data_IF_663056697644
#
_entry.id   IF_663056697644
#
_cell.length_a   1.000
_cell.length_b   1.000
_cell.length_c   1.000
_cell.angle_alpha   90.00
_cell.angle_beta   90.00
_cell.angle_gamma   90.00
#
_symmetry.space_group_name_H-M   'P 1'
#
loop_
_entity.id
_entity.type
_entity.pdbx_description
1 polymer ?
#
# COMPACT_ATOMS: atom_id res chain seq x y z
N UNK A 1 5.53 12.12 -6.31
CA UNK A 1 5.48 10.99 -7.74
C UNK A 1 6.53 11.36 -8.31
N UNK A 2 7.53 10.06 -9.12
CA UNK A 2 8.19 9.58 -10.30
C UNK A 2 7.15 9.94 -11.38
N UNK A 3 7.13 10.07 -12.08
CA UNK A 3 6.30 10.64 -13.24
C UNK A 3 7.05 9.48 -14.29
N UNK A 4 6.19 8.36 -14.00
CA UNK A 4 6.17 6.75 -14.87
C UNK A 4 5.22 6.89 -16.50
N UNK A 5 6.20 7.47 -17.31
CA UNK A 5 5.09 7.55 -18.56
C UNK A 5 4.39 6.48 -19.03
N UNK A 6 3.12 6.13 -18.38
CA UNK A 6 2.34 4.87 -18.48
C UNK A 6 1.36 4.71 -20.35
N UNK A 7 1.75 3.90 -20.53
CA UNK A 7 0.75 4.07 -22.07
C UNK A 7 -0.55 3.84 -21.80
N UNK A 8 -1.78 4.59 -22.06
CA UNK A 8 -2.87 4.48 -22.19
C UNK A 8 -3.13 3.39 -21.69
N UNK A 9 -3.15 2.18 -22.13
CA UNK A 9 -3.98 0.90 -21.36
C UNK A 9 -3.15 0.95 -20.40
N UNK A 10 -1.78 1.03 -19.74
CA UNK A 10 -1.39 0.70 -18.26
C UNK A 10 -2.19 1.94 -17.67
N UNK A 11 -2.40 3.12 -17.88
CA UNK A 11 -2.98 4.02 -17.14
C UNK A 11 -4.85 3.75 -16.82
N UNK A 12 -5.46 2.77 -17.89
CA UNK A 12 -6.15 2.38 -17.44
C UNK A 12 -6.78 1.44 -16.66
N UNK A 13 -5.53 0.12 -16.42
CA UNK A 13 -4.78 -1.00 -15.32
C UNK A 13 -4.97 -0.09 -14.20
N UNK A 14 -3.77 0.78 -13.79
CA UNK A 14 -3.93 1.44 -13.10
C UNK A 14 -4.82 2.30 -12.05
N UNK A 15 -5.44 2.66 -13.56
CA UNK A 15 -6.72 3.45 -12.51
C UNK A 15 -7.68 2.48 -12.17
N UNK A 16 -7.86 1.36 -12.50
CA UNK A 16 -9.16 0.53 -12.30
C UNK A 16 -8.66 -0.21 -10.95
N UNK A 17 -7.07 -0.28 -11.01
CA UNK A 17 -6.69 -0.82 -9.58
C UNK A 17 -6.87 -0.37 -8.15
N UNK A 18 -6.33 1.27 -8.46
CA UNK A 18 -7.07 2.21 -7.77
C UNK A 18 -8.31 2.33 -7.25
N UNK A 19 -9.26 2.50 -7.75
CA UNK A 19 -10.53 2.18 -7.50
C UNK A 19 -11.07 1.21 -7.33
N UNK A 20 -10.75 -0.03 -6.96
CA UNK A 20 -10.85 -1.25 -6.57
C UNK A 20 -10.44 -1.59 -5.31
N UNK A 21 -9.83 -0.79 -4.90
CA UNK A 21 -9.27 -0.90 -3.29
C UNK A 21 -10.36 -1.72 -2.54
N UNK A 22 -9.71 -2.20 -1.86
CA UNK A 22 -11.01 -2.98 -0.38
C UNK A 22 -10.22 -1.75 0.58
N UNK A 23 -11.08 -1.26 0.35
CA UNK A 23 -11.07 -0.37 2.00
C UNK A 23 -10.88 -1.09 3.53
N UNK A 24 -11.52 -2.39 3.80
CA UNK A 24 -11.08 -3.14 4.60
C UNK A 24 -9.85 -3.28 4.69
N UNK A 25 -9.02 -3.98 3.79
CA UNK A 25 -7.85 -4.41 4.04
C UNK A 25 -6.78 -3.12 3.89
N UNK A 26 -7.31 -1.63 3.29
CA UNK A 26 -6.35 -0.33 3.56
C UNK A 26 -6.69 -0.01 4.76
N UNK A 27 -7.58 0.06 5.33
CA UNK A 27 -7.91 0.15 7.24
C UNK A 27 -6.58 -0.81 7.72
N UNK A 28 -6.75 -1.96 7.50
CA UNK A 28 -5.95 -3.25 8.11
C UNK A 28 -4.52 -2.94 8.47
N UNK A 29 -4.06 -2.00 6.76
CA UNK A 29 -2.93 -1.80 6.67
C UNK A 29 -2.40 -0.65 7.33
N UNK A 30 -2.89 0.24 7.60
CA UNK A 30 -3.56 1.62 8.70
C UNK A 30 -2.62 1.51 9.76
N UNK A 31 -4.10 0.43 10.38
CA UNK A 31 -3.16 -0.43 11.72
C UNK A 31 -1.77 -1.23 11.52
N UNK A 32 -1.31 -1.42 10.93
CA UNK A 32 -0.26 -2.62 10.81
C UNK A 32 1.01 -0.79 10.60
N UNK A 33 0.65 -0.14 9.89
CA UNK A 33 1.50 1.07 10.13
C UNK A 33 1.96 1.52 11.69
N UNK A 34 0.61 1.99 12.26
CA UNK A 34 0.49 2.56 13.56
C UNK A 34 1.62 1.29 14.05
N UNK A 35 1.16 0.46 14.67
CA UNK A 35 1.82 -0.98 14.97
C UNK A 35 3.08 -0.90 14.74
N UNK A 36 3.63 -0.51 13.68
CA UNK A 36 4.80 -0.09 13.06
C UNK A 36 5.82 -0.12 13.76
N UNK A 37 5.44 1.77 13.67
CA UNK A 37 5.93 3.37 14.84
C UNK A 37 5.97 2.62 15.96
N UNK A 38 4.49 2.47 16.90
CA UNK A 38 4.87 1.87 18.10
C UNK A 38 5.81 0.37 18.20
N UNK A 39 6.40 -0.31 17.42
CA UNK A 39 7.17 -1.53 17.70
C UNK A 39 8.90 -1.36 18.17
N UNK A 40 8.56 -1.88 19.61
CA UNK A 40 9.51 -1.23 20.42
C UNK A 40 10.94 -2.50 20.07
N UNK A 41 10.78 -3.57 19.62
CA UNK A 41 11.55 -4.97 19.41
C UNK A 41 11.77 -5.32 17.31
N UNK A 42 12.63 -5.19 17.46
CA UNK A 42 12.88 -6.82 15.92
C UNK A 42 12.06 -7.58 15.79
N UNK A 43 11.83 -8.46 17.01
CA UNK A 43 10.88 -9.34 16.76
C UNK A 43 9.39 -9.15 16.48
N UNK A 44 8.91 -7.65 17.08
CA UNK A 44 7.53 -7.18 17.00
C UNK A 44 7.55 -7.10 15.19
N UNK A 45 8.53 -6.01 15.09
CA UNK A 45 8.72 -5.31 13.84
C UNK A 45 8.83 -6.45 12.31
N UNK A 46 9.83 -7.67 13.23
CA UNK A 46 9.62 -9.24 12.08
C UNK A 46 7.94 -9.70 11.78
N UNK A 47 7.30 -9.72 12.85
CA UNK A 47 6.08 -10.11 12.84
C UNK A 47 4.78 -9.57 12.20
N UNK A 48 5.33 -8.05 11.99
CA UNK A 48 4.18 -6.91 11.79
C UNK A 48 4.70 -6.74 10.28
N UNK A 49 5.98 -6.87 9.58
CA UNK A 49 6.43 -6.72 8.55
C UNK A 49 6.04 -8.16 7.55
N UNK A 50 5.79 -9.55 8.14
CA UNK A 50 5.11 -10.50 7.97
C UNK A 50 3.98 -10.74 7.64
N UNK A 51 2.91 -9.78 8.14
CA UNK A 51 1.71 -9.13 8.01
C UNK A 51 1.32 -7.78 7.16
N UNK A 52 2.41 -7.32 6.77
CA UNK A 52 2.15 -6.30 5.89
C UNK A 52 2.22 -6.71 4.65
N UNK A 53 3.37 -7.79 4.33
CA UNK A 53 3.13 -8.58 3.17
C UNK A 53 2.45 -8.95 2.94
N UNK A 54 1.27 -9.68 3.87
CA UNK A 54 -0.15 -10.83 3.17
C UNK A 54 -0.60 -9.23 2.83
N UNK A 55 -1.00 -8.42 3.59
CA UNK A 55 -1.88 -7.00 3.17
C UNK A 55 -1.58 -6.68 1.98
N UNK A 56 -0.59 -6.62 1.45
CA UNK A 56 -0.07 -5.90 0.39
C UNK A 56 -0.58 -6.76 -1.10
N UNK A 57 -0.33 -7.76 -0.46
CA UNK A 57 -0.86 -9.25 -1.61
C UNK A 57 -2.01 -8.69 -2.34
N UNK A 58 -2.70 -9.02 -0.42
CA UNK A 58 -4.59 -9.03 -0.88
C UNK A 58 -4.81 -7.75 -1.19
N UNK A 59 -4.20 -6.43 -1.20
CA UNK A 59 -4.71 -5.40 -1.94
C UNK A 59 -4.21 -5.37 -3.30
N UNK A 60 -3.94 -6.43 -4.03
CA UNK A 60 -3.38 -6.73 -5.08
C UNK A 60 -2.01 -5.52 -5.81
N UNK A 61 -1.19 -4.62 -4.77
CA UNK A 61 -0.22 -3.76 -5.00
C UNK A 61 0.68 -4.33 -6.12
N UNK A 62 0.72 -3.83 -6.98
CA UNK A 62 2.17 -4.23 -8.28
C UNK A 62 2.98 -4.63 -7.62
N UNK A 63 4.05 -6.29 -8.09
CA UNK A 63 4.84 -6.72 -7.46
C UNK A 63 6.28 -5.66 -7.74
N UNK A 64 6.59 -5.28 -8.37
CA UNK A 64 7.57 -3.84 -8.25
C UNK A 64 7.61 -3.10 -7.02
N UNK A 65 6.83 -2.45 -6.92
CA UNK A 65 5.97 -1.51 -5.78
C UNK A 65 5.83 -2.14 -3.91
N UNK A 66 5.37 -3.47 -4.05
CA UNK A 66 5.37 -4.61 -3.54
C UNK A 66 6.97 -4.61 -2.59
N UNK A 67 7.68 -5.22 -3.55
CA UNK A 67 9.10 -5.82 -3.69
C UNK A 67 10.20 -4.50 -3.43
N UNK A 68 10.14 -3.64 -3.96
CA UNK A 68 10.35 -2.28 -2.97
C UNK A 68 10.36 -1.91 -1.36
N UNK A 69 8.95 -1.85 -1.06
CA UNK A 69 8.79 -1.42 0.35
C UNK A 69 8.93 -2.90 0.98
N UNK A 70 8.95 -3.99 0.83
CA UNK A 70 9.15 -4.88 1.60
C UNK A 70 10.54 -5.22 1.56
N UNK A 71 11.40 -5.02 0.67
CA UNK A 71 13.13 -5.20 0.97
C UNK A 71 13.82 -3.55 1.78
N UNK A 72 13.30 -2.71 1.50
CA UNK A 72 13.62 -1.12 2.77
C UNK A 72 13.07 -1.73 3.52
N UNK A 73 11.80 -2.15 4.40
CA UNK A 73 10.88 -2.18 5.33
C UNK A 73 11.40 -0.62 6.03
N UNK A 74 11.18 0.01 5.47
CA UNK A 74 11.23 1.72 6.05
C UNK A 74 9.46 1.74 6.16
N UNK A 75 8.87 1.92 7.52
CA UNK A 75 8.04 2.24 8.05
C UNK A 75 7.25 3.60 6.71
N UNK A 76 8.12 4.64 7.02
CA UNK A 76 7.81 5.55 6.06
C UNK A 76 7.50 5.91 4.91
N UNK A 77 7.90 4.69 4.10
CA UNK A 77 7.82 4.84 2.81
C UNK A 77 6.61 3.69 2.31
N UNK A 78 6.60 3.05 3.52
CA UNK A 78 4.83 2.41 3.81
C UNK A 78 3.79 3.36 4.12
N UNK A 79 4.37 4.10 4.78
CA UNK A 79 2.99 5.23 5.38
C UNK A 79 2.82 6.48 4.32
N UNK A 80 3.38 6.14 3.44
CA UNK A 80 3.39 7.36 1.97
C UNK A 80 2.66 6.98 1.24
N UNK A 81 3.10 5.75 0.63
CA UNK A 81 2.58 4.84 -0.18
C UNK A 81 1.22 4.26 0.06
N UNK A 82 1.05 4.05 1.20
CA UNK A 82 -0.54 3.93 1.82
C UNK A 82 -1.52 5.27 1.89
N UNK A 83 -0.70 6.65 2.20
CA UNK A 83 -1.67 8.11 2.13
C UNK A 83 -1.78 7.99 0.77
N UNK A 84 -1.01 7.74 -0.14
CA UNK A 84 -1.31 8.29 -1.88
C UNK A 84 -2.51 6.77 -2.08
N UNK A 85 -2.30 5.98 -1.56
CA UNK A 85 -3.47 4.64 -1.91
C UNK A 85 -4.90 5.28 -1.18
N UNK A 86 -5.30 5.43 -0.15
CA UNK A 86 -6.32 6.19 0.68
C UNK A 86 -6.75 7.12 -0.23
N UNK A 87 -5.86 8.81 -0.79
CA UNK A 87 -6.18 9.62 -1.49
C UNK A 87 -6.95 8.95 -2.83
N UNK A 88 -6.28 8.10 -3.17
CA UNK A 88 -7.12 7.73 -4.73
C UNK A 88 -7.86 6.74 -4.45
N UNK A 89 -8.08 5.79 -3.95
CA UNK A 89 -9.02 5.12 -3.56
C UNK A 89 -10.65 5.50 -3.30
N UNK A 90 -10.32 6.71 -2.28
CA UNK A 90 -11.37 7.65 -1.80
C UNK A 90 -11.93 9.04 -2.96
N UNK A 91 -11.15 8.94 -3.87
CA UNK A 91 -11.64 9.29 -4.95
C UNK A 91 -12.66 8.83 -5.96
N UNK A 92 -11.88 7.49 -6.39
CA UNK A 92 -12.83 6.58 -7.08
C UNK A 92 -13.86 6.21 -6.42
N UNK A 93 -14.22 6.38 -4.70
CA UNK A 93 -15.37 5.97 -4.15
C UNK A 93 -16.27 7.24 -4.06
N UNK A 94 -16.03 8.36 -4.44
CA UNK A 94 -16.52 9.31 -4.51
C UNK A 94 -17.33 9.51 -5.69
N UNK A 95 -16.88 8.87 -7.12
CA UNK A 95 -17.39 9.42 -8.22
C UNK A 95 -18.62 8.04 -8.42
N UNK A 96 -18.89 7.55 -7.50
CA UNK A 96 -20.12 6.40 -7.41
C UNK A 96 -21.18 6.96 -7.19
#
# INVERSE_FOLDING_TARGET
>A
MARQDYTPHQQNIISQYYRNLDTIMLAKLQDLVTELYLADSETKRDRLWKRVQQAIAKLGVPGPLAEHILATRNVEVLAANLQDWLKKGNAGAAKR
#
